data_IF_022342804460
#
_entry.id   IF_022342804460
#
_cell.length_a   1.000
_cell.length_b   1.000
_cell.length_c   1.000
_cell.angle_alpha   90.00
_cell.angle_beta   90.00
_cell.angle_gamma   90.00
#
_symmetry.space_group_name_H-M   'P 1'
#
loop_
_entity.id
_entity.type
_entity.pdbx_description
1 polymer ?
#
# COMPACT_ATOMS: atom_id res chain seq x y z
N UNK A 1 -25.40 -20.11 25.75
CA UNK A 1 -24.27 -18.71 24.90
C UNK A 1 -22.74 -19.41 24.91
N UNK A 2 -22.31 -19.74 23.35
CA UNK A 2 -21.09 -20.12 23.04
C UNK A 2 -20.36 -18.65 22.25
N UNK A 3 -19.72 -18.22 22.37
CA UNK A 3 -18.68 -17.21 22.21
C UNK A 3 -18.19 -17.54 20.51
N UNK A 4 -18.68 -16.71 19.58
CA UNK A 4 -17.96 -17.04 17.71
C UNK A 4 -16.33 -17.00 17.95
N UNK A 5 -15.97 -17.53 17.53
CA UNK A 5 -15.32 -17.10 15.87
C UNK A 5 -13.66 -16.80 16.48
N UNK A 6 -13.02 -17.54 16.84
CA UNK A 6 -11.81 -17.94 16.85
C UNK A 6 -11.31 -16.41 15.56
N UNK A 7 -10.57 -15.38 15.25
CA UNK A 7 -10.15 -14.81 13.97
C UNK A 7 -9.39 -15.90 13.76
N UNK A 8 -8.95 -16.08 13.12
CA UNK A 8 -7.90 -16.72 12.15
C UNK A 8 -7.37 -15.53 11.77
N UNK A 9 -5.68 -15.42 12.17
CA UNK A 9 -4.68 -14.76 12.28
C UNK A 9 -4.13 -14.76 11.03
N UNK A 10 -4.48 -13.23 10.38
CA UNK A 10 -3.72 -12.97 9.28
C UNK A 10 -2.41 -13.11 9.10
N UNK A 11 -1.97 -14.49 8.46
CA UNK A 11 -0.87 -14.59 8.89
C UNK A 11 -0.01 -13.88 7.78
N UNK A 12 -0.15 -12.45 7.98
CA UNK A 12 1.12 -11.63 7.23
C UNK A 12 2.33 -12.71 7.58
N UNK A 13 2.98 -13.32 6.69
CA UNK A 13 4.35 -13.80 7.07
C UNK A 13 5.31 -13.25 7.49
N UNK A 14 6.37 -14.08 8.55
CA UNK A 14 7.61 -13.14 9.24
C UNK A 14 8.33 -12.56 8.57
N UNK A 15 8.32 -11.52 8.81
CA UNK A 15 9.07 -10.30 7.65
C UNK A 15 10.77 -9.95 8.46
N UNK A 16 11.70 -10.78 6.69
CA UNK A 16 13.19 -11.47 7.51
C UNK A 16 13.45 -9.79 7.02
N UNK A 17 13.15 -8.47 6.58
CA UNK A 17 14.03 -8.28 6.06
C UNK A 17 13.49 -6.97 6.80
N UNK A 18 13.17 -6.56 7.25
CA UNK A 18 12.52 -5.58 8.44
C UNK A 18 13.64 -4.55 8.39
N UNK A 19 14.90 -5.32 9.46
CA UNK A 19 16.22 -4.31 9.71
C UNK A 19 16.83 -3.78 8.78
N UNK A 20 16.83 -4.26 7.89
CA UNK A 20 17.38 -3.90 6.61
C UNK A 20 16.58 -2.62 5.84
N UNK A 21 15.31 -2.92 5.26
CA UNK A 21 14.65 -1.82 4.87
C UNK A 21 14.20 -0.68 6.17
N UNK A 22 14.15 -1.04 7.15
CA UNK A 22 14.03 0.38 8.46
C UNK A 22 15.46 1.16 7.88
N UNK A 23 16.51 0.72 8.00
CA UNK A 23 17.77 1.68 7.45
C UNK A 23 17.78 1.75 6.38
N UNK A 24 17.40 1.16 5.26
CA UNK A 24 17.17 1.70 3.74
C UNK A 24 16.55 3.41 4.12
N UNK A 25 15.27 3.04 4.01
CA UNK A 25 14.03 3.97 4.27
C UNK A 25 14.62 5.28 5.15
N UNK A 26 15.27 5.08 6.48
CA UNK A 26 16.04 6.12 6.91
C UNK A 26 16.90 6.54 5.92
N UNK A 27 17.88 6.03 4.96
CA UNK A 27 18.84 6.55 4.37
C UNK A 27 18.21 7.21 3.26
N UNK A 28 17.20 7.29 2.90
CA UNK A 28 16.41 7.51 1.71
C UNK A 28 15.66 9.00 2.81
N UNK A 29 15.90 9.41 3.56
CA UNK A 29 14.98 10.04 4.31
C UNK A 29 13.13 9.98 3.41
N UNK A 30 12.99 8.63 3.97
CA UNK A 30 11.20 8.28 3.22
C UNK A 30 10.92 7.39 4.92
N UNK A 31 9.83 7.74 5.36
CA UNK A 31 9.10 6.81 6.23
C UNK A 31 9.24 7.51 7.30
N UNK A 32 9.08 8.70 7.43
CA UNK A 32 9.54 9.65 9.30
C UNK A 32 8.82 10.26 9.21
N UNK A 33 8.33 11.53 8.33
CA UNK A 33 7.86 12.74 8.08
C UNK A 33 7.30 13.12 6.76
N UNK A 34 6.06 13.65 6.64
CA UNK A 34 5.50 14.70 5.56
C UNK A 34 6.12 15.32 5.24
N UNK A 35 7.08 15.52 3.88
CA UNK A 35 7.93 16.88 3.49
C UNK A 35 7.57 17.15 1.96
N UNK A 36 8.06 18.32 1.24
CA UNK A 36 7.39 18.78 0.17
C UNK A 36 7.66 17.74 -1.46
N UNK A 37 8.34 16.17 -1.09
CA UNK A 37 8.19 15.68 -1.81
C UNK A 37 7.09 14.64 -1.95
N UNK A 38 6.25 14.75 -0.91
CA UNK A 38 4.90 14.47 -0.94
C UNK A 38 4.00 15.13 -1.73
N UNK A 39 4.32 15.80 -2.33
CA UNK A 39 3.34 16.42 -3.43
C UNK A 39 3.23 15.72 -4.52
N UNK A 40 4.71 15.03 -4.75
CA UNK A 40 5.09 14.60 -6.20
C UNK A 40 4.86 13.22 -5.88
N UNK A 41 4.81 12.46 -4.67
CA UNK A 41 3.93 10.93 -4.08
C UNK A 41 2.55 11.03 -4.59
N UNK A 42 1.80 12.23 -3.64
CA UNK A 42 -0.14 12.16 -4.17
C UNK A 42 -0.16 11.91 -5.38
N UNK A 43 1.07 12.78 -6.22
CA UNK A 43 0.41 12.78 -7.89
C UNK A 43 0.75 11.88 -8.65
N UNK A 44 1.67 11.15 -8.05
CA UNK A 44 2.23 9.48 -8.21
C UNK A 44 0.95 8.54 -8.14
N UNK A 45 -0.16 8.79 -6.91
CA UNK A 45 -1.02 7.88 -6.33
C UNK A 45 -2.10 8.76 -7.42
N UNK A 46 -2.07 10.03 -8.00
CA UNK A 46 -3.93 10.43 -8.62
C UNK A 46 -3.03 9.55 -9.78
N UNK A 47 -2.32 9.18 -10.51
CA UNK A 47 -1.85 8.91 -11.60
C UNK A 47 -2.28 7.50 -12.05
N UNK A 48 -1.35 6.60 -10.71
CA UNK A 48 -1.97 5.33 -10.40
C UNK A 48 -2.97 5.05 -10.43
N UNK A 49 -4.49 5.80 -9.13
CA UNK A 49 -6.12 5.82 -9.43
C UNK A 49 -6.47 5.90 -10.94
N UNK A 50 -5.96 6.68 -11.81
CA UNK A 50 -6.52 7.39 -12.94
C UNK A 50 -5.94 6.05 -14.18
N UNK A 51 -4.45 5.63 -13.84
CA UNK A 51 -4.69 4.54 -14.96
C UNK A 51 -5.33 2.98 -14.33
N UNK A 52 -5.52 2.76 -13.34
CA UNK A 52 -6.44 1.71 -12.82
C UNK A 52 -7.91 1.81 -12.65
N UNK A 53 -8.43 3.05 -12.76
CA UNK A 53 -9.30 3.45 -12.75
C UNK A 53 -9.97 3.40 -11.45
N UNK A 54 -9.39 3.28 -10.14
CA UNK A 54 -10.29 3.13 -8.77
C UNK A 54 -10.10 4.13 -8.17
N UNK A 55 -11.07 4.48 -7.32
CA UNK A 55 -11.21 5.00 -6.44
C UNK A 55 -10.46 5.61 -5.15
N UNK A 56 -9.57 4.44 -5.22
CA UNK A 56 -8.41 4.84 -4.04
C UNK A 56 -6.67 4.18 -4.48
N UNK A 57 -5.67 5.13 -4.53
CA UNK A 57 -4.51 4.04 -4.75
C UNK A 57 -3.59 4.63 -4.02
N UNK A 58 -2.07 4.14 -2.96
CA UNK A 58 -1.38 4.78 -1.72
C UNK A 58 0.20 4.19 -2.36
N UNK A 59 0.60 5.08 -2.35
CA UNK A 59 2.18 4.71 -2.04
C UNK A 59 2.33 4.70 -0.59
N UNK A 60 3.19 3.05 -0.48
CA UNK A 60 2.92 3.09 1.11
C UNK A 60 4.60 2.49 1.38
N UNK A 61 5.25 3.10 2.84
CA UNK A 61 6.46 2.92 3.26
C UNK A 61 6.35 1.93 3.93
N UNK A 62 6.51 0.54 4.57
CA UNK A 62 6.29 0.01 5.91
C UNK A 62 7.87 -0.12 6.44
N UNK A 63 7.75 0.32 8.12
CA UNK A 63 8.88 0.49 8.76
C UNK A 63 8.57 -0.69 9.54
N UNK A 64 9.27 -0.83 10.74
CA UNK A 64 9.41 -2.07 11.77
C UNK A 64 7.75 -1.76 12.74
N UNK A 65 7.32 -0.92 12.81
CA UNK A 65 6.16 -0.34 13.64
C UNK A 65 5.10 -0.34 12.86
N UNK A 66 4.82 0.48 11.95
CA UNK A 66 3.97 1.10 11.49
C UNK A 66 3.70 1.05 9.46
N UNK A 67 2.62 1.52 9.35
CA UNK A 67 3.12 1.41 7.46
C UNK A 67 2.28 2.92 7.20
N UNK A 68 3.53 3.90 6.64
CA UNK A 68 3.13 5.21 6.10
C UNK A 68 2.96 5.64 4.48
N UNK A 69 1.86 6.17 4.62
CA UNK A 69 1.44 6.49 3.37
C UNK A 69 2.14 7.83 2.86
N UNK A 70 3.21 7.17 2.08
CA UNK A 70 3.66 8.33 1.29
C UNK A 70 3.25 9.06 0.02
N UNK A 71 2.03 8.34 -0.78
CA UNK A 71 0.97 9.39 -1.33
C UNK A 71 -0.10 8.60 -1.38
N UNK A 72 -1.22 9.43 -1.10
CA UNK A 72 -2.42 9.02 -1.05
C UNK A 72 -3.70 9.76 -2.55
N UNK A 73 -3.98 8.98 -3.05
CA UNK A 73 -5.30 9.32 -3.49
C UNK A 73 -6.39 8.85 -2.84
N UNK A 74 -7.62 9.82 -2.45
CA UNK A 74 -8.56 9.58 -2.51
C UNK A 74 -9.53 10.17 -3.05
N UNK A 75 -11.53 9.23 -2.93
CA UNK A 75 -12.09 10.23 -3.70
C UNK A 75 -12.55 11.76 -2.78
N UNK A 76 -12.91 12.91 -3.67
CA UNK A 76 -13.29 14.02 -2.39
C UNK A 76 -14.84 13.72 -2.08
N UNK A 77 -14.48 14.08 -0.51
CA UNK A 77 -15.67 13.39 0.46
C UNK A 77 -15.32 12.06 1.14
N UNK A 78 -14.76 11.66 0.69
CA UNK A 78 -13.92 10.10 1.66
C UNK A 78 -13.10 10.47 2.31
N UNK A 79 -12.81 11.64 2.13
CA UNK A 79 -11.55 12.05 3.88
C UNK A 79 -12.55 12.35 4.84
N UNK A 80 -12.81 11.27 5.56
CA UNK A 80 -13.93 11.32 7.02
C UNK A 80 -15.00 10.15 7.12
N UNK A 81 -15.07 9.71 5.90
CA UNK A 81 -16.14 8.58 5.67
C UNK A 81 -15.75 6.90 6.16
N UNK A 82 -14.64 6.86 4.96
CA UNK A 82 -14.06 5.53 4.76
C UNK A 82 -12.84 5.61 6.06
N UNK A 83 -12.51 4.39 6.41
CA UNK A 83 -11.32 4.49 7.05
C UNK A 83 -10.23 4.55 7.06
N UNK A 84 -10.44 4.24 5.38
CA UNK A 84 -8.84 4.71 4.13
C UNK A 84 -8.78 6.20 4.58
N UNK A 85 -10.08 7.20 4.50
CA UNK A 85 -10.35 8.50 4.06
C UNK A 85 -10.07 9.08 5.90
N UNK A 86 -10.59 8.02 6.55
CA UNK A 86 -10.15 8.71 7.98
C UNK A 86 -8.48 8.84 8.48
N UNK A 87 -7.82 7.69 8.15
CA UNK A 87 -6.34 7.19 8.39
C UNK A 87 -5.53 8.67 7.29
N UNK A 88 -6.68 9.26 6.15
CA UNK A 88 -6.13 10.06 4.62
C UNK A 88 -6.46 11.20 5.63
N UNK A 89 -7.56 11.50 6.16
CA UNK A 89 -8.77 13.20 5.94
C UNK A 89 -7.83 13.64 7.68
N UNK A 90 -7.11 13.14 8.68
CA UNK A 90 -6.33 13.95 9.69
C UNK A 90 -4.98 14.05 8.28
N UNK A 91 -4.87 15.65 8.17
CA UNK A 91 -3.62 15.89 7.70
C UNK A 91 -2.76 15.97 9.36
N UNK A 92 -2.78 15.02 10.03
CA UNK A 92 -1.74 15.07 11.05
C UNK A 92 -1.42 13.40 10.79
N UNK A 93 -2.30 12.38 10.18
CA UNK A 93 -1.97 10.71 10.50
C UNK A 93 -1.39 9.75 9.52
N UNK A 94 -0.85 10.18 8.67
CA UNK A 94 -0.54 9.45 7.07
C UNK A 94 -0.22 8.02 7.69
N UNK A 95 -0.75 7.28 8.63
CA UNK A 95 -0.26 5.74 9.10
C UNK A 95 -1.35 5.08 9.41
N UNK A 96 -1.02 3.63 8.92
CA UNK A 96 -1.70 2.46 9.58
C UNK A 96 -1.02 1.79 10.10
N UNK A 97 -1.55 0.36 10.92
CA UNK A 97 -1.05 -0.19 12.08
C UNK A 97 -0.39 -1.75 10.64
N UNK A 98 0.81 -2.03 11.14
CA UNK A 98 1.29 -2.78 10.19
C UNK A 98 0.53 -4.27 9.44
N UNK A 99 0.00 -4.73 10.36
CA UNK A 99 -1.02 -5.83 10.44
C UNK A 99 -2.34 -5.59 9.19
N UNK A 100 -2.50 -4.67 9.21
CA UNK A 100 -3.70 -4.13 8.34
C UNK A 100 -3.51 -4.06 6.47
N UNK A 101 -4.92 -4.13 6.00
CA UNK A 101 -4.53 -4.54 5.07
C UNK A 101 -3.63 -5.43 4.06
N UNK A 102 -3.95 -5.29 2.78
CA UNK A 102 -2.87 -6.23 1.90
C UNK A 102 -1.26 -5.96 1.52
N UNK A 103 -0.82 -4.90 2.45
CA UNK A 103 0.51 -4.34 1.64
C UNK A 103 1.09 -5.30 1.96
N UNK A 104 1.28 -5.56 3.74
CA UNK A 104 2.56 -6.30 4.06
C UNK A 104 2.63 -7.73 3.67
N UNK A 105 1.53 -8.13 2.96
CA UNK A 105 1.66 -9.76 2.14
C UNK A 105 2.04 -9.54 0.87
N UNK A 106 2.07 -8.34 0.08
CA UNK A 106 3.05 -7.99 -0.90
C UNK A 106 4.40 -7.58 -0.64
N UNK A 107 4.95 -6.75 0.35
CA UNK A 107 6.20 -6.62 1.00
C UNK A 107 6.94 -7.88 0.92
N UNK A 108 6.12 -8.78 2.19
CA UNK A 108 7.08 -9.68 2.68
C UNK A 108 7.38 -10.87 1.24
N UNK A 109 6.36 -11.17 0.66
CA UNK A 109 5.94 -11.93 -0.43
C UNK A 109 7.17 -11.55 -1.59
N UNK A 110 7.26 -10.21 -1.91
CA UNK A 110 8.27 -9.44 -2.65
C UNK A 110 7.09 -9.74 -4.31
N UNK A 111 6.64 -10.09 -4.33
CA UNK A 111 5.20 -10.15 -5.03
C UNK A 111 4.19 -9.53 -5.48
N UNK A 112 3.94 -9.17 -6.53
CA UNK A 112 2.35 -8.35 -6.97
C UNK A 112 1.76 -9.05 -6.49
N UNK A 113 0.38 -8.69 -6.09
CA UNK A 113 -1.02 -8.97 -5.76
C UNK A 113 -2.22 -8.78 -6.15
N UNK A 114 -2.93 -9.60 -7.05
CA UNK A 114 -4.29 -8.80 -7.68
C UNK A 114 -5.52 -10.03 -6.93
N UNK A 115 -6.15 -8.89 -6.29
CA UNK A 115 -7.67 -9.54 -5.74
C UNK A 115 -8.34 -9.07 -6.31
N UNK A 116 -9.28 -9.43 -7.00
CA UNK A 116 -10.42 -9.15 -7.97
C UNK A 116 -11.22 -9.14 -7.08
N UNK A 117 -11.77 -10.15 -6.02
CA UNK A 117 -12.76 -9.99 -5.28
C UNK A 117 -12.16 -10.21 -4.31
N UNK A 118 -11.77 -9.31 -2.80
CA UNK A 118 -10.82 -10.37 -1.80
C UNK A 118 -12.32 -10.84 -0.83
N UNK A 119 -13.04 -11.39 -1.20
CA UNK A 119 -13.91 -12.07 0.03
C UNK A 119 -13.75 -13.75 -0.97
N UNK A 120 -13.55 -13.53 -2.40
CA UNK A 120 -12.87 -15.05 -2.93
C UNK A 120 -12.16 -15.52 -2.39
N UNK A 121 -10.85 -14.96 -1.24
CA UNK A 121 -10.10 -15.26 -0.96
C UNK A 121 -9.94 -15.95 0.85
N UNK A 122 -10.61 -16.98 1.02
CA UNK A 122 -10.82 -17.54 2.46
C UNK A 122 -9.33 -16.54 3.41
N UNK A 123 -8.55 -16.68 2.68
CA UNK A 123 -7.31 -15.56 3.50
C UNK A 123 -7.07 -13.96 3.82
N UNK A 124 -8.16 -13.70 2.98
CA UNK A 124 -7.74 -12.35 3.15
C UNK A 124 -9.24 -11.26 3.30
N UNK A 125 -10.25 -12.66 3.44
CA UNK A 125 -11.86 -12.09 3.64
C UNK A 125 -11.86 -11.37 5.04
N UNK A 126 -11.48 -12.32 5.99
CA UNK A 126 -11.17 -11.84 7.35
C UNK A 126 -9.92 -10.35 7.58
N UNK A 127 -9.70 -9.84 6.31
CA UNK A 127 -8.53 -8.64 6.76
C UNK A 127 -10.10 -7.23 7.27
N UNK A 128 -9.87 -6.50 8.76
CA UNK A 128 -10.42 -5.10 8.79
C UNK A 128 -10.67 -4.54 7.89
N UNK A 129 -10.08 -4.20 6.66
CA UNK A 129 -10.19 -3.15 5.86
C UNK A 129 -11.78 -3.69 4.65
N UNK A 130 -12.22 -5.28 4.70
CA UNK A 130 -13.47 -5.43 4.09
C UNK A 130 -14.23 -5.01 5.18
N UNK A 131 -14.65 -5.15 5.90
CA UNK A 131 -16.10 -4.39 6.80
C UNK A 131 -15.84 -3.33 7.50
N UNK A 132 -14.52 -2.84 7.69
CA UNK A 132 -14.24 -1.74 8.25
C UNK A 132 -14.66 -0.18 7.16
N UNK A 133 -14.09 -0.78 5.82
CA UNK A 133 -13.73 0.53 4.64
C UNK A 133 -14.55 -0.15 3.79
N UNK A 134 -15.13 -1.16 3.50
CA UNK A 134 -15.75 -1.91 2.39
C UNK A 134 -15.13 -2.45 1.68
N UNK A 135 -13.36 -2.19 1.09
CA UNK A 135 -12.76 -3.18 0.38
C UNK A 135 -13.29 -4.51 -0.18
N UNK A 136 -13.26 -4.24 -1.52
CA UNK A 136 -13.50 -5.34 -2.58
C UNK A 136 -12.59 -6.23 -3.21
N UNK A 137 -11.66 -4.87 -3.92
CA UNK A 137 -10.63 -5.10 -4.69
C UNK A 137 -9.18 -4.47 -4.69
N UNK A 138 -8.38 -5.05 -4.77
CA UNK A 138 -6.84 -4.70 -4.71
C UNK A 138 -6.15 -5.64 -5.65
N UNK A 139 -5.37 -4.55 -6.00
CA UNK A 139 -4.52 -4.62 -7.20
C UNK A 139 -3.09 -3.94 -6.75
N UNK A 140 -1.89 -4.33 -6.16
CA UNK A 140 -0.73 -4.01 -5.74
C UNK A 140 0.62 -4.95 -5.96
N UNK A 141 1.66 -4.03 -5.96
CA UNK A 141 2.90 -4.65 -6.03
C UNK A 141 4.32 -3.81 -5.60
N UNK A 142 5.38 -4.83 -5.26
CA UNK A 142 6.69 -4.15 -4.22
C UNK A 142 7.44 -3.12 -4.96
N UNK A 143 7.91 -1.92 -3.74
CA UNK A 143 8.76 -1.12 -4.54
C UNK A 143 10.02 -1.76 -4.18
N UNK A 144 10.85 -2.51 -5.21
CA UNK A 144 12.53 -2.89 -4.77
C UNK A 144 12.95 -2.21 -5.24
N UNK A 145 13.98 -1.90 -4.66
CA UNK A 145 15.14 -0.80 -5.06
C UNK A 145 16.26 -1.58 -5.84
N UNK A 146 17.10 -0.72 -5.94
CA UNK A 146 18.78 -1.39 -6.56
C UNK A 146 19.53 -1.95 -5.54
N UNK A 147 19.28 -2.15 -4.55
CA UNK A 147 19.79 -3.14 -3.44
C UNK A 147 19.25 -4.03 -3.04
N UNK A 148 18.09 -4.54 -3.69
CA UNK A 148 16.99 -5.80 -3.41
C UNK A 148 16.55 -5.37 -2.43
N UNK A 149 16.03 -4.42 -1.94
CA UNK A 149 15.43 -3.75 -0.53
C UNK A 149 14.27 -3.89 -1.17
N UNK A 150 12.58 -4.52 -0.71
CA UNK A 150 11.52 -3.87 -0.73
C UNK A 150 11.24 -3.01 0.33
N UNK A 151 11.44 -1.61 -0.30
CA UNK A 151 11.05 -0.30 0.79
C UNK A 151 9.51 -0.17 0.80
N UNK A 152 8.70 -0.53 0.23
CA UNK A 152 7.16 -0.57 0.44
C UNK A 152 6.43 -1.20 -0.64
N UNK A 153 5.43 -0.61 -0.97
CA UNK A 153 4.16 -0.99 -1.62
C UNK A 153 3.76 0.02 -2.86
N UNK A 154 2.66 0.13 -4.17
CA UNK A 154 2.31 0.70 -4.67
C UNK A 154 1.11 -0.27 -4.57
N UNK A 155 -0.15 0.56 -4.40
CA UNK A 155 -1.71 -0.33 -4.43
C UNK A 155 -2.57 0.70 -5.41
N UNK A 156 -3.98 0.38 -5.57
CA UNK A 156 -5.03 0.53 -5.69
C UNK A 156 -6.13 -0.18 -5.34
N UNK A 157 -6.85 0.29 -4.73
CA UNK A 157 -8.18 -0.51 -4.30
C UNK A 157 -9.40 0.47 -4.62
N UNK A 158 -10.67 -1.05 -4.35
CA UNK A 158 -12.05 -0.51 -4.63
C UNK A 158 -12.91 -0.84 -3.70
N UNK A 159 -14.16 -0.88 -3.44
CA UNK A 159 -14.84 -0.68 -3.07
C UNK A 159 -15.71 -1.85 -3.76
N UNK A 160 -15.23 -2.12 -5.20
CA UNK A 160 -16.19 -2.98 -5.89
C UNK A 160 -15.47 -4.01 -6.44
N UNK A 161 -15.55 -5.49 -6.53
CA UNK A 161 -14.70 -6.33 -7.10
C UNK A 161 -14.88 -5.47 -8.83
N UNK A 162 -13.43 -6.18 -9.58
CA UNK A 162 -12.76 -5.79 -10.32
C UNK A 162 -12.08 -6.93 -11.20
N UNK A 163 -12.11 -7.03 -12.58
CA UNK A 163 -11.36 -7.94 -13.34
C UNK A 163 -10.08 -7.20 -14.09
N UNK A 164 -8.97 -7.31 -12.94
CA UNK A 164 -7.79 -6.64 -13.45
C UNK A 164 -6.99 -7.33 -14.78
N UNK A 165 -7.27 -9.07 -14.67
CA UNK A 165 -7.09 -9.70 -15.16
C UNK A 165 -4.82 -9.65 -15.53
N UNK A 166 -4.59 -9.92 -16.58
CA UNK A 166 -2.73 -9.82 -16.67
C UNK A 166 -2.54 -8.33 -16.98
N UNK A 167 -3.77 -7.74 -17.89
CA UNK A 167 -3.30 -6.82 -17.66
C UNK A 167 -3.09 -5.23 -16.44
N UNK A 168 -4.11 -5.50 -15.96
CA UNK A 168 -3.31 -4.74 -14.18
C UNK A 168 -2.36 -5.15 -13.90
N UNK A 169 -1.74 -6.53 -13.66
CA UNK A 169 -0.84 -7.20 -13.21
C UNK A 169 0.58 -6.64 -13.79
N UNK A 170 0.17 -6.30 -14.67
CA UNK A 170 1.28 -5.80 -15.97
C UNK A 170 1.52 -4.54 -15.53
N UNK A 171 0.54 -3.43 -15.62
CA UNK A 171 0.70 -2.45 -15.61
C UNK A 171 1.29 -1.51 -13.75
N UNK A 172 0.48 -2.39 -12.72
CA UNK A 172 0.93 -2.05 -11.22
C UNK A 172 2.31 -2.53 -11.23
N UNK A 173 2.96 -3.36 -12.39
CA UNK A 173 4.31 -3.68 -12.02
C UNK A 173 5.35 -2.74 -12.82
N UNK A 174 4.77 -2.43 -13.62
CA UNK A 174 5.23 -0.89 -14.39
C UNK A 174 5.59 0.01 -13.75
N UNK A 175 4.41 0.62 -12.85
CA UNK A 175 3.98 1.91 -12.37
C UNK A 175 4.98 1.98 -10.84
N UNK A 176 4.98 0.58 -10.67
CA UNK A 176 6.34 0.43 -8.84
C UNK A 176 7.50 0.19 -9.43
N UNK A 177 8.26 -0.24 -10.96
CA UNK A 177 9.01 0.49 -11.65
C UNK A 177 9.48 1.79 -11.60
N UNK A 178 8.74 2.10 -12.44
CA UNK A 178 9.00 4.14 -12.15
C UNK A 178 8.87 4.39 -11.37
N UNK A 179 8.16 4.47 -9.85
CA UNK A 179 8.15 4.87 -8.52
C UNK A 179 9.26 4.75 -8.20
N UNK A 180 10.01 3.60 -8.49
CA UNK A 180 11.83 2.94 -7.53
C UNK A 180 12.52 3.96 -8.59
N UNK A 181 12.58 4.05 -9.82
CA UNK A 181 13.05 4.87 -10.41
C UNK A 181 13.00 6.69 -9.95
N UNK A 182 11.83 7.15 -9.57
CA UNK A 182 11.66 8.10 -8.96
C UNK A 182 12.86 8.40 -8.05
N UNK A 183 12.46 7.68 -6.67
CA UNK A 183 12.92 7.28 -5.59
C UNK A 183 14.51 7.65 -5.82
N UNK A 184 15.24 6.57 -6.64
CA UNK A 184 16.80 6.16 -6.75
C UNK A 184 17.33 7.68 -7.55
N UNK A 185 16.84 8.23 -8.55
CA UNK A 185 16.91 9.67 -9.23
C UNK A 185 17.03 10.74 -8.25
N UNK A 186 16.19 10.85 -7.19
CA UNK A 186 16.44 11.57 -6.23
C UNK A 186 17.80 11.36 -5.04
N UNK A 187 17.64 10.04 -4.88
CA UNK A 187 18.99 9.35 -3.80
C UNK A 187 20.18 9.90 -4.65
N UNK A 188 20.24 10.05 -5.82
CA UNK A 188 21.45 10.21 -6.89
C UNK A 188 21.45 11.87 -6.91
N UNK A 189 20.45 12.90 -6.99
CA UNK A 189 20.28 14.30 -6.85
C UNK A 189 20.70 14.96 -5.55
N UNK A 190 20.67 14.12 -4.43
CA UNK A 190 21.37 14.31 -3.00
C UNK A 190 22.68 14.10 -2.40
N UNK A 191 23.20 13.59 -3.70
CA UNK A 191 24.68 13.43 -3.41
C UNK A 191 25.69 14.40 -4.19
#
# INVERSE_FOLDING_TARGET
MIPYGTGRPLLTPVDRDVSRRTARLRSLGLGERPDATFDSFDAFADRVAEVTATPFSIVNFIDENRQFFAGLHTPAGARGRSGLGAAAAGRGDRYLARDHGYCPHVLVRRKALVLEDVCDYPRFAGNPVVDEIGIRSYLGAPLIDRTGVALGTVCAVDTVPRTWGRAGLDTIKLLAREFVVQIECREGGHR
#
